data_IF_092211776812
#
_entry.id   IF_092211776812
#
_cell.length_a   1.000
_cell.length_b   1.000
_cell.length_c   1.000
_cell.angle_alpha   90.00
_cell.angle_beta   90.00
_cell.angle_gamma   90.00
#
_symmetry.space_group_name_H-M   'P 1'
#
loop_
_entity.id
_entity.type
_entity.pdbx_description
1 polymer ?
#
# COMPACT_ATOMS: atom_id res chain seq x y z
N UNK A 1 16.10 -29.84 -39.82
CA UNK A 1 15.23 -28.60 -39.70
C UNK A 1 15.08 -28.81 -38.15
N UNK A 2 15.39 -27.92 -37.73
CA UNK A 2 15.85 -27.59 -36.04
C UNK A 2 14.59 -26.28 -35.77
N UNK A 3 13.60 -26.33 -35.04
CA UNK A 3 12.45 -25.80 -34.32
C UNK A 3 13.53 -24.67 -33.41
N UNK A 4 14.09 -23.87 -33.03
CA UNK A 4 14.67 -23.41 -31.77
C UNK A 4 13.15 -22.52 -31.16
N UNK A 5 13.06 -23.21 -30.03
CA UNK A 5 11.99 -23.24 -29.04
C UNK A 5 12.74 -22.20 -28.43
N UNK A 6 11.81 -20.95 -28.75
CA UNK A 6 11.97 -19.49 -27.89
C UNK A 6 12.12 -19.56 -26.76
N UNK A 7 12.87 -19.61 -25.87
CA UNK A 7 13.19 -19.52 -24.71
C UNK A 7 12.69 -18.35 -24.20
N UNK A 8 11.39 -17.81 -23.43
CA UNK A 8 11.35 -16.88 -23.11
C UNK A 8 11.91 -16.43 -21.93
N UNK A 9 12.80 -15.11 -21.89
CA UNK A 9 13.27 -15.06 -20.88
C UNK A 9 12.66 -14.35 -19.59
N UNK A 10 12.86 -14.80 -18.71
CA UNK A 10 12.25 -14.24 -17.49
C UNK A 10 12.76 -13.10 -16.93
N UNK A 11 11.95 -11.97 -17.30
CA UNK A 11 12.04 -10.39 -17.18
C UNK A 11 12.82 -10.28 -15.51
N UNK A 12 13.86 -10.01 -15.78
CA UNK A 12 15.11 -9.14 -14.94
C UNK A 12 14.20 -8.35 -14.07
N UNK A 13 13.91 -8.47 -12.50
CA UNK A 13 13.89 -7.82 -11.40
C UNK A 13 14.35 -6.97 -11.24
N UNK A 14 14.25 -5.52 -11.72
CA UNK A 14 14.88 -4.41 -11.37
C UNK A 14 15.58 -4.32 -9.96
N UNK A 15 16.56 -4.63 -9.86
CA UNK A 15 17.85 -4.82 -8.51
C UNK A 15 16.84 -3.64 -8.15
N UNK A 16 16.65 -4.11 -6.69
CA UNK A 16 16.35 -2.72 -5.76
C UNK A 16 17.46 -1.15 -5.21
N UNK A 17 18.30 -1.37 -6.18
CA UNK A 17 19.64 -0.59 -6.38
C UNK A 17 19.44 1.15 -6.80
N UNK A 18 18.26 0.61 -7.00
CA UNK A 18 17.82 2.02 -8.26
C UNK A 18 16.78 3.11 -7.84
N UNK A 19 16.08 3.22 -6.65
CA UNK A 19 15.23 3.38 -5.83
C UNK A 19 15.30 4.35 -5.13
N UNK A 20 15.28 6.27 -5.56
CA UNK A 20 15.41 7.30 -4.65
C UNK A 20 15.50 7.08 -2.89
N UNK A 21 16.12 8.33 -2.53
CA UNK A 21 15.77 8.01 -0.81
C UNK A 21 14.48 8.34 -0.56
N UNK A 22 13.58 7.62 0.36
CA UNK A 22 12.16 8.39 0.17
C UNK A 22 11.84 9.41 1.01
N UNK A 23 11.10 10.41 0.51
CA UNK A 23 10.54 11.21 1.20
C UNK A 23 10.26 11.17 2.07
N UNK A 24 10.30 12.57 3.47
CA UNK A 24 10.32 12.28 4.70
C UNK A 24 9.44 13.97 5.19
N UNK A 25 8.53 13.61 6.14
CA UNK A 25 7.31 14.58 6.56
C UNK A 25 6.34 14.62 5.38
N UNK A 26 5.34 15.41 6.00
CA UNK A 26 4.07 15.67 5.79
C UNK A 26 3.86 16.60 4.21
N UNK A 27 4.92 16.85 3.91
CA UNK A 27 4.49 17.76 2.46
C UNK A 27 4.60 17.04 1.02
N UNK A 28 3.37 16.64 0.52
CA UNK A 28 2.64 15.97 -0.71
C UNK A 28 3.70 16.28 -1.51
N UNK A 29 4.08 15.02 -2.21
CA UNK A 29 5.20 14.99 -3.55
C UNK A 29 3.88 14.29 -4.71
N UNK A 30 4.26 14.69 -5.63
CA UNK A 30 3.28 14.45 -7.13
C UNK A 30 4.09 12.91 -7.01
N UNK A 31 3.27 11.92 -8.11
CA UNK A 31 3.75 10.50 -8.35
C UNK A 31 5.30 10.72 -8.83
N UNK A 32 5.90 9.37 -8.41
CA UNK A 32 7.19 9.47 -9.01
C UNK A 32 7.71 7.66 -9.41
N UNK A 33 9.04 8.26 -8.75
CA UNK A 33 9.93 6.29 -9.18
C UNK A 33 9.15 5.57 -8.33
N UNK A 34 8.68 5.73 -6.96
CA UNK A 34 8.29 5.11 -5.51
C UNK A 34 7.00 4.60 -6.17
N UNK A 35 5.91 5.34 -6.35
CA UNK A 35 4.75 5.14 -6.56
C UNK A 35 4.90 4.23 -7.96
N UNK A 36 6.06 4.28 -8.94
CA UNK A 36 5.59 3.55 -10.44
C UNK A 36 6.34 2.28 -9.91
N UNK A 37 7.19 1.95 -9.11
CA UNK A 37 7.88 0.59 -8.58
C UNK A 37 6.89 0.12 -7.89
N UNK A 38 6.29 0.79 -7.01
CA UNK A 38 4.99 0.13 -5.98
C UNK A 38 4.15 -0.09 -7.19
N UNK A 39 3.20 0.54 -8.22
CA UNK A 39 2.77 0.24 -9.04
C UNK A 39 2.54 -0.99 -9.55
N UNK A 40 4.16 -1.54 -10.04
CA UNK A 40 4.36 -2.92 -10.88
C UNK A 40 4.28 -3.89 -9.93
N UNK A 41 3.82 -3.88 -8.96
CA UNK A 41 3.64 -4.77 -8.07
C UNK A 41 4.90 -5.97 -7.98
N UNK A 42 6.27 -5.81 -7.14
CA UNK A 42 7.15 -6.55 -7.48
C UNK A 42 7.68 -7.46 -6.00
N UNK A 43 6.45 -7.33 -5.64
CA UNK A 43 5.90 -8.31 -3.81
C UNK A 43 5.75 -9.78 -4.23
N UNK A 44 6.44 -10.75 -3.86
CA UNK A 44 5.79 -11.80 -3.44
C UNK A 44 4.72 -12.30 -2.50
N UNK A 45 4.58 -11.65 -1.53
CA UNK A 45 3.86 -11.47 -0.83
C UNK A 45 1.82 -11.35 -1.24
N UNK A 46 1.76 -10.36 -2.19
CA UNK A 46 0.53 -10.00 -2.83
C UNK A 46 0.37 -10.51 -4.44
N UNK A 47 1.57 -11.64 -4.63
CA UNK A 47 1.34 -12.34 -6.41
C UNK A 47 1.27 -13.69 -6.08
N UNK A 48 0.25 -14.41 -6.93
CA UNK A 48 0.49 -15.93 -7.54
C UNK A 48 0.92 -15.79 -9.09
N UNK A 49 1.78 -15.55 -9.26
CA UNK A 49 2.50 -15.43 -10.86
C UNK A 49 1.83 -14.17 -10.76
N UNK A 50 0.86 -14.26 -12.47
CA UNK A 50 0.18 -12.91 -12.64
C UNK A 50 -1.03 -12.45 -11.76
N UNK A 51 -1.38 -13.58 -10.69
CA UNK A 51 -2.44 -12.72 -10.29
C UNK A 51 -2.53 -11.93 -8.98
N UNK A 52 -3.11 -11.15 -8.66
CA UNK A 52 -3.03 -10.09 -7.31
C UNK A 52 -4.08 -10.80 -5.94
N UNK A 53 -3.43 -11.47 -5.17
CA UNK A 53 -4.40 -12.13 -4.38
C UNK A 53 -5.12 -11.59 -3.30
N UNK A 54 -4.78 -10.23 -2.84
CA UNK A 54 -5.40 -9.68 -1.81
C UNK A 54 -6.50 -8.62 -2.45
N UNK A 55 -8.21 -9.18 -2.45
CA UNK A 55 -8.63 -8.12 -3.03
C UNK A 55 -9.32 -7.55 -3.01
N UNK A 56 -8.76 -6.76 -1.83
CA UNK A 56 -8.38 -5.12 -0.95
C UNK A 56 -7.38 -4.30 -2.19
N UNK A 57 -6.20 -5.26 -1.95
CA UNK A 57 -5.25 -4.92 -3.33
C UNK A 57 -5.88 -4.83 -4.84
N UNK A 58 -6.77 -5.66 -5.05
CA UNK A 58 -7.10 -5.17 -6.66
C UNK A 58 -7.77 -4.75 -6.62
N UNK A 59 -8.40 -3.79 -5.46
CA UNK A 59 -9.68 -2.37 -5.87
C UNK A 59 -8.54 -1.16 -6.12
N UNK A 60 -7.04 -1.62 -5.38
CA UNK A 60 -6.67 -0.21 -4.97
C UNK A 60 -5.88 0.28 -6.29
N UNK A 61 -5.52 -0.95 -7.02
CA UNK A 61 -4.67 -0.85 -8.14
C UNK A 61 -5.27 -0.38 -9.94
N UNK A 62 -6.89 -0.76 -9.25
CA UNK A 62 -7.49 0.28 -10.26
C UNK A 62 -7.82 1.70 -9.99
N UNK A 63 -7.11 2.40 -8.74
CA UNK A 63 -7.10 4.05 -8.91
C UNK A 63 -5.85 4.56 -9.08
N UNK A 64 -6.13 5.52 -9.26
CA UNK A 64 -4.69 5.95 -9.72
C UNK A 64 -3.69 7.23 -8.81
N UNK A 65 -2.49 7.17 -8.97
CA UNK A 65 -1.83 7.41 -7.82
C UNK A 65 -2.38 9.07 -7.81
N UNK A 66 -1.86 9.45 -6.57
CA UNK A 66 -2.10 10.58 -6.55
C UNK A 66 -0.88 11.71 -6.18
N UNK A 67 -0.05 10.94 -5.21
CA UNK A 67 1.42 10.74 -4.19
C UNK A 67 1.86 9.92 -4.64
N UNK A 68 3.51 10.49 -4.42
CA UNK A 68 4.42 9.37 -3.60
C UNK A 68 4.18 9.38 -2.46
N UNK A 69 4.73 7.48 -1.92
CA UNK A 69 5.08 7.03 -0.64
C UNK A 69 5.95 7.96 -0.08
N UNK A 70 5.64 8.54 1.37
CA UNK A 70 6.53 9.22 1.98
C UNK A 70 6.68 8.65 3.30
N UNK A 71 7.46 9.10 4.04
CA UNK A 71 8.06 8.34 5.43
C UNK A 71 7.82 9.12 6.19
N UNK A 72 7.38 8.84 7.77
CA UNK A 72 7.14 10.03 8.87
C UNK A 72 8.37 10.15 9.47
N UNK A 73 8.30 11.46 10.21
CA UNK A 73 9.75 12.01 10.68
C UNK A 73 10.30 10.58 11.79
N UNK A 74 11.45 11.02 11.41
CA UNK A 74 12.50 10.28 12.25
C UNK A 74 12.31 8.50 12.31
N UNK A 75 12.24 8.33 11.18
CA UNK A 75 11.98 6.41 10.79
C UNK A 75 13.18 6.82 9.60
N UNK A 76 14.44 6.15 9.86
CA UNK A 76 15.89 6.24 9.24
C UNK A 76 15.68 5.06 8.33
N UNK A 77 14.80 4.99 7.22
CA UNK A 77 15.00 4.03 6.46
C UNK A 77 15.52 4.74 5.34
N UNK A 78 16.30 3.99 4.55
CA UNK A 78 16.66 4.06 3.34
C UNK A 78 15.62 3.29 2.14
N UNK A 79 16.10 3.23 0.88
CA UNK A 79 15.21 2.88 -0.22
C UNK A 79 15.36 1.01 -0.21
N UNK A 80 16.19 0.66 0.43
CA UNK A 80 16.40 -0.67 0.60
C UNK A 80 15.17 -1.25 1.92
N UNK A 81 15.35 -0.19 3.09
CA UNK A 81 14.62 -0.77 3.85
C UNK A 81 13.21 -0.29 4.14
N UNK A 82 12.90 0.58 3.31
CA UNK A 82 11.74 1.03 2.88
C UNK A 82 10.76 0.23 2.17
N UNK A 83 11.66 -0.60 0.93
CA UNK A 83 11.41 -1.28 0.22
C UNK A 83 10.85 -2.94 0.65
N UNK A 84 11.95 -3.30 1.41
CA UNK A 84 12.20 -4.72 2.39
C UNK A 84 10.68 -4.57 3.54
N UNK A 85 10.27 -3.52 3.97
CA UNK A 85 9.37 -3.01 5.01
C UNK A 85 7.88 -3.72 3.87
N UNK A 86 7.90 -2.94 2.84
CA UNK A 86 6.42 -2.53 2.22
C UNK A 86 6.40 -4.06 1.51
N UNK A 87 7.18 -5.01 1.09
CA UNK A 87 7.24 -6.18 0.60
C UNK A 87 7.25 -7.05 1.64
N UNK A 88 7.20 -7.16 3.00
CA UNK A 88 7.02 -8.03 3.84
C UNK A 88 5.19 -8.63 4.48
N UNK A 89 4.75 -7.79 4.37
CA UNK A 89 3.62 -8.39 4.48
C UNK A 89 2.67 -7.34 3.34
N UNK A 90 0.99 -8.72 2.86
CA UNK A 90 0.67 -7.97 2.18
C UNK A 90 -0.24 -6.79 2.91
N UNK A 91 -0.08 -6.02 3.95
CA UNK A 91 -0.96 -5.65 4.29
C UNK A 91 -0.32 -4.22 4.37
N UNK A 92 0.79 -4.37 4.57
CA UNK A 92 1.96 -3.37 3.96
C UNK A 92 1.74 -3.06 2.82
N UNK A 93 1.85 -3.41 1.89
CA UNK A 93 1.76 -3.28 0.28
C UNK A 93 0.43 -2.79 -0.07
N UNK A 94 -0.24 -3.23 0.83
CA UNK A 94 -1.87 -2.49 0.95
C UNK A 94 -1.85 -1.15 1.53
N UNK A 95 -1.39 -1.15 2.56
CA UNK A 95 -1.14 0.40 2.91
C UNK A 95 -0.40 1.55 2.17
N UNK A 96 0.75 0.98 1.22
CA UNK A 96 1.54 1.59 0.41
C UNK A 96 0.45 2.19 -0.83
N UNK A 97 -0.19 1.21 -0.89
CA UNK A 97 -1.22 1.50 -2.43
C UNK A 97 -2.02 2.43 -1.70
N UNK A 98 -2.64 1.75 -0.45
CA UNK A 98 -3.89 2.94 -0.21
C UNK A 98 -3.26 4.78 0.18
N UNK A 99 -1.77 4.25 0.45
CA UNK A 99 -1.30 5.76 0.72
C UNK A 99 -0.80 6.59 -0.50
N UNK A 100 -0.60 5.91 -1.53
CA UNK A 100 -0.65 6.53 -2.87
C UNK A 100 -2.05 6.85 -3.35
N UNK A 101 -2.94 6.01 -3.36
CA UNK A 101 -3.83 6.25 -4.42
C UNK A 101 -5.52 7.06 -3.41
N UNK A 102 -5.52 6.99 -2.69
CA UNK A 102 -6.70 7.58 -1.94
C UNK A 102 -6.74 8.92 -1.27
N UNK A 103 -7.48 9.73 -0.59
CA UNK A 103 -7.68 10.96 -0.16
C UNK A 103 -6.57 10.96 1.83
N UNK A 104 -6.01 12.01 1.85
CA UNK A 104 -6.14 12.83 3.19
C UNK A 104 -6.69 12.98 3.48
N UNK A 105 -6.76 12.82 5.11
CA UNK A 105 -8.05 13.59 5.89
C UNK A 105 -7.40 14.32 6.48
N UNK A 106 -8.36 15.73 7.08
CA UNK A 106 -7.96 16.76 7.63
C UNK A 106 -7.95 16.31 9.27
N UNK A 107 -8.76 15.05 9.75
CA UNK A 107 -8.83 14.86 11.15
C UNK A 107 -8.16 13.30 11.19
N UNK A 108 -7.10 13.51 11.83
CA UNK A 108 -5.97 12.37 11.54
C UNK A 108 -7.44 10.95 12.80
N UNK A 109 -6.78 9.83 12.49
CA UNK A 109 -7.18 8.71 13.77
C UNK A 109 -5.89 8.83 15.13
N UNK A 110 -6.82 8.24 16.07
CA UNK A 110 -5.92 8.36 17.19
C UNK A 110 -4.42 7.73 17.05
N UNK A 111 -4.07 6.49 16.37
CA UNK A 111 -2.81 5.75 16.10
C UNK A 111 -1.81 7.13 15.65
N UNK A 112 -2.44 7.70 14.14
CA UNK A 112 -1.62 8.91 13.33
C UNK A 112 -1.31 9.81 14.28
N UNK A 113 -2.71 10.34 14.74
CA UNK A 113 -2.47 11.53 16.03
C UNK A 113 -0.72 10.77 17.22
N UNK A 114 -0.68 9.77 17.81
CA UNK A 114 0.30 9.14 17.82
C UNK A 114 1.43 9.00 18.15
N UNK A 115 1.33 8.82 16.10
CA UNK A 115 2.84 8.92 15.52
C UNK A 115 3.03 7.53 14.75
N UNK A 116 1.62 6.62 14.97
CA UNK A 116 1.83 5.52 14.55
C UNK A 116 2.01 5.25 13.10
N UNK A 117 2.27 3.66 12.29
CA UNK A 117 2.70 3.78 11.06
C UNK A 117 3.11 4.12 10.27
N UNK A 118 4.14 4.04 9.21
CA UNK A 118 5.16 4.18 8.40
C UNK A 118 5.22 5.82 7.76
N UNK A 119 3.53 5.89 7.20
CA UNK A 119 3.32 7.09 6.46
C UNK A 119 3.24 8.88 7.98
N UNK A 120 3.19 9.89 6.87
CA UNK A 120 3.15 10.74 7.91
C UNK A 120 2.13 11.38 8.13
N UNK A 121 1.08 11.35 7.67
CA UNK A 121 0.30 11.38 7.46
C UNK A 121 -1.04 10.33 7.56
N UNK A 122 -2.24 10.71 7.64
CA UNK A 122 -3.71 9.99 7.90
C UNK A 122 -3.93 9.60 6.81
N UNK A 123 -4.64 8.85 5.85
CA UNK A 123 -5.07 8.52 4.59
C UNK A 123 -6.15 7.35 4.73
N UNK A 124 -7.48 7.60 4.28
CA UNK A 124 -8.62 6.99 4.38
C UNK A 124 -9.42 6.07 3.25
N UNK A 125 -9.93 4.76 3.67
CA UNK A 125 -10.82 4.38 2.68
C UNK A 125 -11.87 4.31 3.52
N UNK A 126 -13.41 4.54 2.13
CA UNK A 126 -14.58 4.30 3.43
C UNK A 126 -14.92 3.29 2.26
N UNK A 127 -15.61 2.41 3.63
CA UNK A 127 -16.43 1.46 3.25
C UNK A 127 -17.82 1.75 2.81
N UNK A 128 -18.47 1.13 1.99
CA UNK A 128 -20.09 1.19 1.46
C UNK A 128 -21.22 0.79 3.32
N UNK A 129 -20.26 0.23 3.90
CA UNK A 129 -20.95 -0.17 5.41
C UNK A 129 -20.84 1.37 6.43
N UNK A 130 -20.21 2.66 5.94
CA UNK A 130 -19.72 3.48 6.69
C UNK A 130 -18.57 3.63 7.69
N UNK A 131 -18.01 2.14 7.13
CA UNK A 131 -16.28 2.39 8.24
C UNK A 131 -15.62 2.90 7.52
N UNK A 132 -14.62 2.84 8.10
CA UNK A 132 -13.56 3.58 7.31
C UNK A 132 -11.91 3.22 8.17
N UNK A 133 -11.15 2.42 7.49
CA UNK A 133 -9.96 1.84 7.87
C UNK A 133 -8.66 3.28 7.06
N UNK A 134 -7.78 3.33 8.02
CA UNK A 134 -6.63 4.32 7.32
C UNK A 134 -5.19 3.32 7.18
N UNK A 135 -4.37 4.03 6.30
CA UNK A 135 -2.97 3.35 5.45
C UNK A 135 -1.98 3.01 6.55
N UNK A 136 -1.94 3.64 7.97
CA UNK A 136 -1.50 3.59 9.03
C UNK A 136 -1.66 2.75 10.30
N UNK A 137 -2.89 2.83 10.10
CA UNK A 137 -3.78 1.32 10.80
C UNK A 137 -3.58 0.14 10.47
N UNK A 138 -3.83 -0.02 9.02
CA UNK A 138 -3.61 -1.21 7.96
C UNK A 138 -1.95 -1.67 7.87
N UNK A 139 -0.70 -0.87 8.16
CA UNK A 139 0.52 -0.58 8.61
C UNK A 139 0.82 -1.37 9.76
N UNK A 140 0.15 -1.13 10.83
CA UNK A 140 0.56 -1.56 12.40
C UNK A 140 -0.19 -3.00 12.56
N UNK A 141 -0.85 -3.10 11.79
CA UNK A 141 -2.13 -4.39 11.96
C UNK A 141 -2.80 -4.16 12.86
N UNK A 142 -3.54 -3.18 13.46
CA UNK A 142 -4.38 -2.93 14.82
C UNK A 142 -5.77 -3.68 14.84
N UNK A 143 -5.44 -4.44 15.43
CA UNK A 143 -6.71 -5.59 15.69
C UNK A 143 -8.10 -5.02 16.32
N UNK A 144 -7.48 -3.80 16.70
CA UNK A 144 -8.82 -2.76 17.29
C UNK A 144 -9.51 -1.97 16.99
N UNK A 145 -8.95 -1.81 15.47
CA UNK A 145 -10.01 -1.03 14.31
C UNK A 145 -9.30 0.44 14.05
N UNK A 146 -9.52 1.33 13.40
CA UNK A 146 -8.95 2.46 12.96
C UNK A 146 -10.34 3.16 13.35
N UNK A 147 -9.61 4.18 14.70
CA UNK A 147 -10.05 4.67 16.16
C UNK A 147 -10.14 6.46 15.10
N UNK A 148 -10.83 6.74 13.90
CA UNK A 148 -11.35 7.82 13.27
C UNK A 148 -12.28 8.48 14.17
N UNK A 149 -12.12 9.83 14.75
CA UNK A 149 -12.70 10.26 16.33
C UNK A 149 -14.31 10.51 15.56
N UNK A 150 -15.14 9.58 16.30
CA UNK A 150 -16.49 9.39 15.65
C UNK A 150 -16.99 7.65 15.40
N UNK A 151 -16.27 6.99 14.39
CA UNK A 151 -16.68 6.36 13.85
C UNK A 151 -15.89 4.66 14.34
N UNK A 152 -16.02 3.77 15.02
CA UNK A 152 -15.32 2.62 15.22
C UNK A 152 -15.19 1.95 13.42
N UNK A 153 -14.16 1.88 13.35
CA UNK A 153 -14.10 0.27 12.35
C UNK A 153 -14.30 -0.63 13.21
N UNK A 154 -15.15 -1.70 12.62
CA UNK A 154 -14.67 -3.30 13.12
C UNK A 154 -14.26 -4.11 11.94
N UNK A 155 -12.75 -4.72 12.85
CA UNK A 155 -12.63 -5.81 11.70
C UNK A 155 -13.23 -6.65 11.15
N UNK A 156 -13.94 -6.70 9.86
CA UNK A 156 -14.65 -7.83 8.96
C UNK A 156 -13.08 -8.52 8.22
N UNK A 157 -12.82 -9.77 8.48
CA UNK A 157 -12.55 -10.56 7.23
C UNK A 157 -13.80 -10.59 6.60
N UNK A 158 -14.22 -9.85 5.29
CA UNK A 158 -14.88 -10.74 4.59
C UNK A 158 -14.22 -10.30 3.27
N UNK A 159 -13.81 -11.17 3.05
CA UNK A 159 -13.52 -11.92 1.65
C UNK A 159 -14.65 -12.14 1.03
N UNK A 160 -16.06 -10.98 0.99
CA UNK A 160 -17.09 -11.66 0.36
C UNK A 160 -17.97 -10.30 0.36
N UNK A 161 -17.58 -8.92 -0.01
CA UNK A 161 -18.43 -8.15 -0.78
C UNK A 161 -17.88 -8.04 -2.47
N UNK A 162 -17.33 -8.50 -3.02
CA UNK A 162 -17.21 -8.79 -4.20
C UNK A 162 -18.14 -10.35 -4.60
N UNK A 163 -19.11 -10.17 -4.42
CA UNK A 163 -19.90 -11.14 -4.94
C UNK A 163 -20.06 -10.97 -6.94
N UNK A 164 -19.91 -11.83 -7.40
CA UNK A 164 -19.69 -12.15 -8.89
C UNK A 164 -21.11 -11.39 -9.65
N UNK A 165 -20.47 -10.51 -10.30
CA UNK A 165 -21.84 -10.04 -11.08
C UNK A 165 -21.53 -11.15 -12.17
N UNK A 166 -22.61 -11.74 -12.59
CA UNK A 166 -22.93 -12.90 -13.80
C UNK A 166 -22.63 -12.62 -14.46
#
# INVERSE_FOLDING_TARGET
MTISGRCLTLSHVANATSLPAPHTGPDEHPPGEWASHIQILPYDCVRDGRDILPPFLRYLVTLPPRREPMLRNGIPWDAFYLNKEIGKLAEHVEAAYMFMVERRVELECALCQLGGGAFPYCVVINYEDGQSECCNCLWEYTTDGCWLLGKRGQFFTQCSLYKEST
#
